data_IF_480098974341
#
_entry.id   IF_480098974341
#
_cell.length_a   1.000
_cell.length_b   1.000
_cell.length_c   1.000
_cell.angle_alpha   90.00
_cell.angle_beta   90.00
_cell.angle_gamma   90.00
#
_symmetry.space_group_name_H-M   'P 1'
#
loop_
_entity.id
_entity.type
_entity.pdbx_description
1 polymer ?
#
# COMPACT_ATOMS: atom_id res chain seq x y z
N UNK A 1 -35.24 -8.83 27.69
CA UNK A 1 -34.48 -7.71 27.08
C UNK A 1 -33.27 -7.42 26.54
N UNK A 2 -32.32 -7.76 27.66
CA UNK A 2 -31.05 -7.86 27.57
C UNK A 2 -30.43 -8.85 25.95
N UNK A 3 -31.00 -9.55 25.98
CA UNK A 3 -30.47 -10.00 24.89
C UNK A 3 -30.65 -9.25 23.21
N UNK A 4 -31.91 -8.68 22.96
CA UNK A 4 -31.49 -7.74 21.92
C UNK A 4 -30.83 -6.61 22.32
N UNK A 5 -30.32 -6.01 23.38
CA UNK A 5 -29.26 -5.06 23.58
C UNK A 5 -27.99 -5.50 23.01
N UNK A 6 -27.77 -6.52 23.55
CA UNK A 6 -26.61 -7.36 23.46
C UNK A 6 -26.07 -7.83 22.15
N UNK A 7 -27.55 -7.84 21.12
CA UNK A 7 -27.42 -8.64 20.16
C UNK A 7 -26.96 -6.97 19.09
N UNK A 8 -27.63 -6.14 19.13
CA UNK A 8 -27.70 -4.88 18.91
C UNK A 8 -26.19 -4.08 18.89
N UNK A 9 -25.69 -4.37 20.54
CA UNK A 9 -24.33 -3.30 20.65
C UNK A 9 -22.99 -4.64 19.38
N UNK A 10 -23.45 -6.00 19.49
CA UNK A 10 -22.20 -6.61 18.43
C UNK A 10 -22.49 -6.75 17.18
N UNK A 11 -23.31 -6.38 16.55
CA UNK A 11 -23.83 -6.10 15.39
C UNK A 11 -23.46 -4.37 14.63
N UNK A 12 -23.45 -3.20 16.14
CA UNK A 12 -22.80 -2.18 15.70
C UNK A 12 -21.35 -2.15 15.75
N UNK A 13 -20.80 -3.06 16.61
CA UNK A 13 -19.19 -3.32 16.36
C UNK A 13 -18.91 -3.79 15.52
N UNK A 14 -19.31 -4.83 14.49
CA UNK A 14 -19.05 -5.52 13.61
C UNK A 14 -19.07 -3.95 12.03
N UNK A 15 -20.33 -3.64 12.11
CA UNK A 15 -20.52 -2.54 11.01
C UNK A 15 -19.16 -1.25 11.23
N UNK A 16 -18.91 -1.11 12.97
CA UNK A 16 -18.03 -0.21 12.91
C UNK A 16 -16.29 -1.00 12.62
N UNK A 17 -16.01 -1.81 12.59
CA UNK A 17 -14.56 -2.42 12.17
C UNK A 17 -14.62 -2.63 10.78
N UNK A 18 -15.95 -2.98 9.74
CA UNK A 18 -15.92 -2.91 8.43
C UNK A 18 -15.78 -1.79 7.79
N UNK A 19 -16.02 -0.36 8.27
CA UNK A 19 -15.95 1.12 7.73
C UNK A 19 -14.54 1.10 8.20
N UNK A 20 -14.29 0.77 9.51
CA UNK A 20 -12.62 1.00 9.77
C UNK A 20 -11.61 0.54 8.29
N UNK A 21 -12.10 -0.84 8.39
CA UNK A 21 -11.39 -1.41 7.36
C UNK A 21 -11.16 -0.77 5.88
N UNK A 22 -12.89 -0.32 5.66
CA UNK A 22 -12.49 0.34 4.26
C UNK A 22 -11.61 1.58 4.83
N UNK A 23 -11.54 2.85 5.37
CA UNK A 23 -10.86 3.70 4.94
C UNK A 23 -9.19 3.54 5.50
N UNK A 24 -9.41 2.58 5.95
CA UNK A 24 -7.58 2.33 5.90
C UNK A 24 -7.33 1.53 4.40
N UNK A 25 -7.93 1.00 3.59
CA UNK A 25 -7.80 0.22 2.51
C UNK A 25 -7.50 1.52 1.08
N UNK A 26 -8.53 2.24 1.88
CA UNK A 26 -8.58 3.98 1.00
C UNK A 26 -7.26 4.62 1.21
N UNK A 27 -6.53 4.98 2.52
CA UNK A 27 -6.14 5.68 3.01
C UNK A 27 -4.64 5.03 2.51
N UNK A 28 -3.98 3.71 2.77
CA UNK A 28 -3.29 2.75 2.15
C UNK A 28 -3.02 3.60 0.54
N UNK A 29 -3.82 3.44 -0.11
CA UNK A 29 -3.71 3.65 -1.80
C UNK A 29 -3.49 4.83 -1.98
N UNK A 30 -3.76 5.82 -1.29
CA UNK A 30 -3.76 7.14 -1.57
C UNK A 30 -2.55 7.54 -0.91
N UNK A 31 -2.28 6.57 0.56
CA UNK A 31 0.01 6.88 0.80
C UNK A 31 0.60 6.74 -0.17
N UNK A 32 0.17 5.29 -0.74
CA UNK A 32 1.09 4.49 -1.55
C UNK A 32 1.20 5.22 -2.85
N UNK A 33 0.33 6.07 -3.53
CA UNK A 33 0.67 6.71 -4.30
C UNK A 33 1.12 8.27 -4.04
N UNK A 34 1.05 9.00 -2.96
CA UNK A 34 1.91 10.46 -2.24
C UNK A 34 3.19 10.12 -2.37
N UNK A 35 3.68 8.75 -1.66
CA UNK A 35 4.66 8.26 -0.91
C UNK A 35 5.33 8.15 -2.43
N UNK A 36 5.34 7.26 -3.25
CA UNK A 36 5.94 7.16 -4.41
C UNK A 36 5.74 8.84 -5.23
N UNK A 37 4.98 9.84 -5.57
CA UNK A 37 5.20 10.71 -5.92
C UNK A 37 6.16 11.85 -5.19
N UNK A 38 6.32 11.60 -3.90
CA UNK A 38 7.46 12.22 -3.28
C UNK A 38 8.60 11.84 -3.27
N UNK A 39 8.67 10.31 -3.50
CA UNK A 39 10.54 9.82 -3.92
C UNK A 39 10.50 9.96 -5.06
N UNK A 40 10.02 9.89 -6.58
CA UNK A 40 10.22 10.87 -7.39
C UNK A 40 10.67 12.01 -7.52
N UNK A 41 10.08 12.84 -6.54
CA UNK A 41 10.31 14.09 -6.66
C UNK A 41 11.91 14.30 -6.14
N UNK A 42 11.90 13.66 -5.10
CA UNK A 42 13.29 13.89 -4.46
C UNK A 42 14.09 13.10 -5.08
N UNK A 43 14.43 12.16 -5.59
CA UNK A 43 15.34 11.74 -7.09
C UNK A 43 15.26 12.83 -8.19
N UNK A 44 14.60 14.02 -8.75
CA UNK A 44 14.47 14.51 -9.87
C UNK A 44 14.92 16.06 -9.11
N UNK A 45 15.29 15.81 -8.04
CA UNK A 45 15.68 17.35 -7.46
C UNK A 45 17.35 17.05 -7.22
N UNK A 46 17.48 15.83 -7.03
CA UNK A 46 19.30 15.58 -6.48
C UNK A 46 20.02 14.77 -7.50
N UNK A 47 19.24 14.46 -8.48
CA UNK A 47 19.70 13.72 -10.06
C UNK A 47 20.70 14.77 -10.71
N UNK A 48 20.88 16.46 -10.73
CA UNK A 48 21.83 17.07 -11.74
C UNK A 48 22.85 16.90 -10.91
N UNK A 49 23.15 16.95 -9.24
CA UNK A 49 24.16 17.19 -8.27
C UNK A 49 24.51 15.84 -8.54
N UNK A 50 24.33 15.02 -8.77
CA UNK A 50 24.58 13.34 -8.78
C UNK A 50 25.42 12.68 -10.40
N UNK A 51 24.75 14.05 -10.90
CA UNK A 51 24.96 13.68 -12.47
C UNK A 51 26.61 14.21 -12.53
N UNK A 52 27.11 15.45 -11.74
CA UNK A 52 28.18 16.29 -12.04
C UNK A 52 28.87 15.60 -10.82
N UNK A 53 28.80 15.35 -9.82
CA UNK A 53 29.86 14.72 -8.92
C UNK A 53 29.85 13.13 -8.71
N UNK A 54 29.43 12.33 -9.27
CA UNK A 54 29.23 11.04 -9.28
C UNK A 54 29.44 10.20 -10.81
N UNK A 55 28.73 11.20 -11.67
CA UNK A 55 29.68 10.50 -12.89
C UNK A 55 30.74 10.74 -13.48
N UNK A 56 31.03 12.33 -13.34
CA UNK A 56 32.42 12.18 -13.21
C UNK A 56 33.32 12.03 -12.39
N UNK A 57 33.32 11.22 -11.20
CA UNK A 57 34.20 10.37 -10.26
C UNK A 57 34.04 8.66 -10.39
N UNK A 58 35.63 8.82 -10.29
CA UNK A 58 35.60 7.08 -10.56
C UNK A 58 34.69 6.49 -9.59
N UNK A 59 34.19 4.96 -10.09
CA UNK A 59 33.09 4.37 -9.34
C UNK A 59 33.65 3.57 -8.10
N UNK A 60 33.53 4.27 -6.97
CA UNK A 60 34.26 3.67 -5.91
C UNK A 60 32.85 2.78 -5.46
N UNK A 61 32.93 1.74 -4.32
CA UNK A 61 32.10 0.84 -3.77
C UNK A 61 30.84 1.72 -2.94
N UNK A 62 32.16 2.61 -2.46
CA UNK A 62 30.71 3.40 -1.46
C UNK A 62 29.32 4.59 -2.17
N UNK A 63 30.03 4.42 -3.70
CA UNK A 63 29.31 4.85 -4.97
C UNK A 63 28.45 4.06 -5.06
N UNK A 64 28.67 3.17 -5.87
CA UNK A 64 28.02 1.98 -6.10
C UNK A 64 27.08 1.58 -5.20
N UNK A 65 26.79 1.31 -3.98
CA UNK A 65 26.51 0.91 -2.70
C UNK A 65 24.88 2.46 -2.44
N UNK A 66 25.87 3.66 -2.84
CA UNK A 66 24.76 4.58 -2.80
C UNK A 66 23.81 4.22 -3.70
N UNK A 67 24.05 4.07 -5.11
CA UNK A 67 22.93 3.91 -6.79
C UNK A 67 21.99 2.71 -6.06
N UNK A 68 22.82 1.72 -5.46
CA UNK A 68 22.01 0.65 -4.92
C UNK A 68 20.90 0.98 -4.09
N UNK A 69 20.94 1.89 -2.69
CA UNK A 69 20.04 2.30 -1.98
C UNK A 69 19.33 3.42 -2.05
N UNK A 70 19.83 3.85 -3.45
CA UNK A 70 19.24 5.04 -4.06
C UNK A 70 17.71 4.66 -4.83
N UNK A 71 18.21 3.75 -6.04
CA UNK A 71 17.65 3.11 -7.44
C UNK A 71 16.82 2.20 -6.73
N UNK A 72 17.42 1.08 -6.08
CA UNK A 72 16.17 -0.17 -5.69
C UNK A 72 14.98 0.14 -5.01
N UNK A 73 14.67 1.03 -3.77
CA UNK A 73 13.81 1.39 -3.24
C UNK A 73 12.26 2.08 -4.87
N UNK A 74 13.29 2.96 -5.52
CA UNK A 74 12.06 2.80 -6.89
C UNK A 74 11.24 2.09 -7.48
N UNK A 75 11.94 0.66 -8.05
CA UNK A 75 10.92 0.10 -8.65
C UNK A 75 10.44 -0.62 -7.82
N UNK A 76 10.60 -0.76 -6.31
CA UNK A 76 9.82 -1.65 -5.16
C UNK A 76 8.74 -0.67 -5.54
N UNK A 77 8.68 0.69 -4.91
CA UNK A 77 7.12 1.37 -4.83
C UNK A 77 6.62 1.73 -6.11
N UNK A 78 7.22 1.66 -7.36
CA UNK A 78 6.23 1.57 -8.39
C UNK A 78 5.50 0.57 -8.43
N UNK A 79 5.89 -1.00 -8.29
CA UNK A 79 5.75 -2.77 -8.28
C UNK A 79 4.54 -2.39 -7.27
N UNK A 80 4.45 -1.42 -5.61
CA UNK A 80 3.98 -1.40 -4.55
C UNK A 80 2.45 -0.53 -5.45
N UNK A 81 2.67 0.64 -6.57
CA UNK A 81 1.55 1.78 -6.63
C UNK A 81 0.94 1.10 -7.34
N UNK A 82 1.56 -0.26 -8.65
CA UNK A 82 1.04 -0.84 -9.57
C UNK A 82 -0.39 -2.03 -9.03
N UNK A 83 0.51 -2.72 -7.54
CA UNK A 83 -0.68 -3.38 -6.93
C UNK A 83 -1.59 -2.87 -6.58
N UNK A 84 -1.39 -1.56 -6.09
CA UNK A 84 -2.21 -0.57 -5.24
C UNK A 84 -3.79 -0.11 -5.86
N UNK A 85 -3.21 -0.38 -7.60
CA UNK A 85 -3.82 0.65 -8.82
C UNK A 85 -4.99 -0.35 -9.07
N UNK A 86 -6.14 -0.20 -9.40
CA UNK A 86 -7.15 -0.22 -10.12
C UNK A 86 -7.04 -1.41 -11.25
N UNK A 87 -5.34 -1.71 -11.91
CA UNK A 87 -5.32 -2.47 -12.83
C UNK A 87 -5.00 -4.03 -12.65
N UNK A 88 -4.89 -4.09 -11.13
CA UNK A 88 -5.49 -5.39 -10.53
C UNK A 88 -6.72 -5.72 -9.37
N UNK A 89 -7.28 -6.68 -9.43
CA UNK A 89 -8.32 -6.72 -8.38
C UNK A 89 -8.28 -5.84 -7.45
N UNK A 90 -9.19 -4.83 -7.45
CA UNK A 90 -9.59 -3.48 -6.39
C UNK A 90 -9.74 -5.21 -5.14
N UNK A 91 -8.46 -4.42 -4.48
CA UNK A 91 -8.42 -5.12 -3.03
C UNK A 91 -10.02 -5.21 -2.01
N UNK A 92 -10.71 -4.26 -2.32
CA UNK A 92 -12.14 -3.94 -1.47
C UNK A 92 -12.88 -5.47 -2.36
N UNK A 93 -12.88 -5.34 -3.29
CA UNK A 93 -13.76 -6.82 -4.48
C UNK A 93 -13.14 -8.04 -3.65
N UNK A 94 -11.69 -7.95 -3.37
CA UNK A 94 -11.41 -9.23 -2.99
C UNK A 94 -11.29 -9.54 -1.84
N UNK A 95 -11.48 -8.49 -0.57
CA UNK A 95 -11.69 -8.87 0.65
C UNK A 95 -13.14 -9.23 0.82
N UNK A 96 -13.92 -8.94 -0.21
CA UNK A 96 -15.44 -8.82 -0.29
C UNK A 96 -16.08 -10.99 -0.68
N UNK A 97 -14.84 -11.32 -1.53
CA UNK A 97 -15.07 -12.81 -2.51
C UNK A 97 -14.76 -13.55 -1.27
N UNK A 98 -13.89 -13.16 -0.74
CA UNK A 98 -12.95 -13.93 0.30
C UNK A 98 -14.07 -14.13 1.63
N UNK A 99 -14.67 -12.80 1.61
CA UNK A 99 -15.85 -13.24 3.04
C UNK A 99 -17.10 -13.74 2.66
N UNK A 100 -17.26 -13.75 1.32
CA UNK A 100 -18.62 -14.60 0.63
C UNK A 100 -18.23 -16.07 0.33
N UNK A 101 -16.87 -15.99 0.64
CA UNK A 101 -17.07 -18.17 0.02
C UNK A 101 -16.93 -18.45 1.55
N UNK A 102 -16.12 -17.53 2.44
CA UNK A 102 -15.89 -18.26 4.23
C UNK A 102 -17.00 -18.51 4.17
N UNK A 103 -18.23 -17.57 4.58
CA UNK A 103 -19.77 -17.57 4.61
C UNK A 103 -20.50 -18.70 4.26
N UNK A 104 -20.07 -18.54 2.53
CA UNK A 104 -21.12 -19.94 2.49
C UNK A 104 -20.56 -21.12 2.68
N UNK A 105 -19.56 -21.25 2.92
CA UNK A 105 -18.68 -22.12 3.46
C UNK A 105 -18.76 -22.59 4.72
N UNK A 106 -19.43 -21.62 5.78
CA UNK A 106 -19.81 -21.51 7.37
C UNK A 106 -21.57 -22.41 6.90
N UNK A 107 -22.01 -21.99 6.24
CA UNK A 107 -23.60 -22.25 6.50
C UNK A 107 -23.39 -23.89 5.72
N UNK A 108 -22.72 -24.36 4.60
CA UNK A 108 -22.66 -25.49 4.16
C UNK A 108 -22.26 -26.58 5.24
N UNK A 109 -21.87 -26.22 6.62
CA UNK A 109 -21.47 -26.81 7.58
C UNK A 109 -22.70 -27.35 8.50
#
# INVERSE_FOLDING_TARGET
>A
MEIKATLSTSLTLSMRQLEAGFLGLLASRYLTAASAVILFYDHIITLPDEIELVWASPLSLATTMFYINRYVPVPIMLLGVFHMSPFRTPQSIEVTVDSLCWLNQSVGQ
#
